data_IF_115189670571
#
_entry.id   IF_115189670571
#
_cell.length_a   1.000
_cell.length_b   1.000
_cell.length_c   1.000
_cell.angle_alpha   90.00
_cell.angle_beta   90.00
_cell.angle_gamma   90.00
#
_symmetry.space_group_name_H-M   'P 1'
#
loop_
_entity.id
_entity.type
_entity.pdbx_description
1 polymer ?
#
# COMPACT_ATOMS: atom_id res chain seq x y z
N UNK A 1 -3.37 10.82 -25.30
CA UNK A 1 -3.31 10.33 -23.89
C UNK A 1 -4.21 10.22 -23.12
N UNK A 2 -4.55 9.12 -22.30
CA UNK A 2 -5.13 8.60 -21.74
C UNK A 2 -4.73 8.32 -20.38
N UNK A 3 -5.86 8.33 -19.76
CA UNK A 3 -6.25 7.95 -18.13
C UNK A 3 -6.51 6.63 -17.94
N UNK A 4 -6.03 5.46 -17.18
CA UNK A 4 -7.03 4.56 -16.72
C UNK A 4 -7.09 4.23 -14.95
N UNK A 5 -8.17 4.24 -14.71
CA UNK A 5 -7.99 3.71 -13.16
C UNK A 5 -7.74 1.92 -12.93
N UNK A 6 -7.25 1.38 -12.53
CA UNK A 6 -6.99 -0.05 -12.17
C UNK A 6 -7.16 -0.25 -10.61
N UNK A 7 -8.16 -1.01 -10.51
CA UNK A 7 -8.73 -1.27 -9.33
C UNK A 7 -8.69 -3.25 -8.73
N UNK A 8 -7.69 -3.34 -8.15
CA UNK A 8 -7.86 -4.80 -7.59
C UNK A 8 -8.98 -4.86 -6.45
N UNK A 9 -9.65 -6.19 -6.42
CA UNK A 9 -10.39 -6.52 -5.65
C UNK A 9 -10.83 -8.02 -5.84
N UNK A 10 -10.94 -8.26 -4.22
CA UNK A 10 -11.56 -9.55 -3.43
C UNK A 10 -12.75 -9.13 -2.01
N UNK A 11 -13.90 -9.89 -3.20
CA UNK A 11 -14.95 -9.49 -1.84
C UNK A 11 -15.04 -8.13 -1.24
N UNK A 12 -15.36 -6.97 -1.89
CA UNK A 12 -15.38 -5.80 -1.78
C UNK A 12 -16.55 -5.24 -1.72
N UNK A 13 -17.98 -5.63 -1.66
CA UNK A 13 -19.04 -5.63 -2.26
C UNK A 13 -19.80 -3.98 -1.42
N UNK A 14 -18.59 -3.70 0.16
CA UNK A 14 -19.32 -2.89 0.74
C UNK A 14 -18.37 -1.59 0.74
N UNK A 15 -17.53 -1.05 -0.40
CA UNK A 15 -16.90 -0.54 -0.73
C UNK A 15 -16.28 0.26 -2.11
N UNK A 16 -16.89 -0.92 -3.10
CA UNK A 16 -16.23 -0.91 -4.60
C UNK A 16 -17.49 -0.01 -5.28
N UNK A 17 -18.93 0.34 -5.05
CA UNK A 17 -19.11 1.32 -5.64
C UNK A 17 -18.58 2.67 -5.28
N UNK A 18 -18.40 2.90 -4.32
CA UNK A 18 -18.19 4.63 -3.77
C UNK A 18 -16.34 4.60 -4.57
N UNK A 19 -15.38 3.46 -4.11
CA UNK A 19 -14.22 3.68 -4.91
C UNK A 19 -14.49 3.79 -6.96
N UNK A 20 -15.61 3.04 -6.97
CA UNK A 20 -15.38 3.33 -8.54
C UNK A 20 -16.24 4.82 -9.09
N UNK A 21 -16.86 5.02 -8.21
CA UNK A 21 -17.78 6.49 -8.35
C UNK A 21 -16.36 7.83 -8.25
N UNK A 22 -15.82 7.09 -7.16
CA UNK A 22 -14.70 8.53 -6.85
C UNK A 22 -13.67 8.07 -8.20
N UNK A 23 -13.14 7.33 -9.09
CA UNK A 23 -12.56 6.81 -10.24
C UNK A 23 -12.94 7.74 -11.38
N UNK A 24 -14.53 7.46 -11.41
CA UNK A 24 -15.02 8.39 -12.44
C UNK A 24 -15.45 9.97 -12.40
N UNK A 25 -14.62 10.67 -11.79
CA UNK A 25 -14.18 11.86 -11.26
C UNK A 25 -13.04 12.71 -11.85
N UNK A 26 -12.23 11.29 -12.31
CA UNK A 26 -10.91 11.41 -12.71
C UNK A 26 -10.90 10.80 -14.44
N UNK A 27 -11.50 9.50 -14.45
CA UNK A 27 -11.76 8.92 -15.92
C UNK A 27 -12.74 8.07 -16.04
N UNK A 28 -12.94 8.04 -17.22
CA UNK A 28 -14.00 7.60 -17.97
C UNK A 28 -13.71 5.53 -17.91
N UNK A 29 -12.51 4.90 -18.12
CA UNK A 29 -12.39 3.63 -18.04
C UNK A 29 -12.10 3.54 -16.72
N UNK A 30 -12.46 2.51 -15.97
CA UNK A 30 -12.10 1.50 -15.11
C UNK A 30 -12.21 -0.06 -15.44
N UNK A 31 -10.80 -0.51 -15.05
CA UNK A 31 -10.47 -2.05 -15.06
C UNK A 31 -10.65 -2.41 -13.84
N UNK A 32 -11.51 -3.30 -13.32
CA UNK A 32 -11.22 -4.07 -12.11
C UNK A 32 -10.81 -5.49 -12.20
N UNK A 33 -9.83 -5.80 -11.50
CA UNK A 33 -9.31 -7.02 -11.76
C UNK A 33 -9.73 -7.82 -10.38
N UNK A 34 -10.92 -8.72 -10.78
CA UNK A 34 -11.28 -9.56 -9.27
C UNK A 34 -10.63 -10.91 -9.27
N UNK A 35 -10.51 -11.21 -8.08
CA UNK A 35 -9.25 -12.21 -7.36
C UNK A 35 -11.01 -13.34 -6.91
N UNK A 36 -11.88 -13.43 -7.79
CA UNK A 36 -12.68 -14.62 -8.16
C UNK A 36 -13.64 -14.38 -6.48
N UNK A 37 -14.24 -13.06 -6.41
CA UNK A 37 -15.29 -12.85 -5.38
C UNK A 37 -16.47 -13.35 -5.34
N UNK A 38 -16.77 -13.66 -3.92
CA UNK A 38 -17.70 -14.77 -4.43
C UNK A 38 -19.32 -13.72 -3.62
N UNK A 39 -19.07 -12.69 -3.31
CA UNK A 39 -19.94 -11.40 -2.89
C UNK A 39 -20.55 -10.58 -4.30
N UNK A 40 -21.32 -9.58 -4.15
CA UNK A 40 -21.92 -8.79 -5.12
C UNK A 40 -20.96 -7.97 -5.62
N UNK A 41 -19.29 -8.03 -5.61
CA UNK A 41 -18.57 -7.34 -5.87
C UNK A 41 -18.33 -7.17 -7.30
N UNK A 42 -18.57 -8.08 -8.15
CA UNK A 42 -18.32 -8.14 -9.58
C UNK A 42 -19.90 -7.57 -10.25
N UNK A 43 -20.75 -7.98 -10.04
CA UNK A 43 -21.74 -7.74 -10.41
C UNK A 43 -21.84 -5.89 -10.72
N UNK A 44 -21.98 -5.71 -9.12
CA UNK A 44 -21.97 -4.15 -9.29
C UNK A 44 -20.73 -3.14 -9.62
N UNK A 45 -19.64 -3.58 -10.13
CA UNK A 45 -18.59 -3.40 -10.83
C UNK A 45 -18.64 -3.09 -12.22
N UNK A 46 -19.75 -3.84 -12.84
CA UNK A 46 -20.43 -4.44 -13.73
C UNK A 46 -21.03 -3.03 -14.17
N UNK A 47 -22.59 -3.20 -13.56
CA UNK A 47 -23.20 -2.37 -13.50
C UNK A 47 -23.11 -1.14 -13.37
N UNK A 48 -22.08 -0.12 -12.86
CA UNK A 48 -21.23 0.90 -12.92
C UNK A 48 -20.37 0.95 -14.36
N UNK A 49 -20.79 0.16 -15.10
CA UNK A 49 -20.11 0.15 -16.69
C UNK A 49 -18.07 -0.18 -16.18
N UNK A 50 -18.09 -0.50 -15.32
CA UNK A 50 -16.23 -0.94 -15.60
C UNK A 50 -16.18 -2.24 -16.30
N UNK A 51 -14.98 -2.48 -16.29
CA UNK A 51 -14.52 -3.42 -17.76
C UNK A 51 -14.31 -4.49 -16.58
N UNK A 52 -14.80 -5.51 -15.97
CA UNK A 52 -14.48 -6.87 -14.94
C UNK A 52 -13.60 -7.67 -15.83
N UNK A 53 -12.38 -7.82 -14.70
CA UNK A 53 -12.02 -9.37 -15.30
C UNK A 53 -11.63 -10.27 -14.50
N UNK A 54 -11.44 -11.76 -14.55
CA UNK A 54 -11.01 -12.54 -13.26
C UNK A 54 -9.54 -13.14 -13.06
N UNK A 55 -8.77 -13.03 -12.03
CA UNK A 55 -7.32 -13.60 -12.22
C UNK A 55 -6.75 -13.94 -10.75
N UNK A 56 -6.63 -15.14 -11.29
CA UNK A 56 -5.75 -15.84 -9.63
C UNK A 56 -5.20 -15.31 -8.79
N UNK A 57 -5.21 -15.01 -7.56
CA UNK A 57 -4.54 -13.73 -6.73
C UNK A 57 -3.04 -14.55 -5.89
N UNK A 58 -2.06 -14.68 -6.54
CA UNK A 58 -0.73 -14.68 -5.90
C UNK A 58 0.01 -13.91 -4.91
N UNK A 59 0.29 -12.63 -5.52
CA UNK A 59 0.51 -11.57 -4.52
C UNK A 59 0.30 -10.02 -5.11
N UNK A 60 0.10 -9.34 -4.26
CA UNK A 60 -0.04 -7.77 -5.12
C UNK A 60 0.72 -7.29 -5.79
N UNK A 61 2.18 -7.81 -6.21
CA UNK A 61 3.27 -7.42 -7.04
C UNK A 61 2.55 -7.81 -8.32
N UNK A 62 2.39 -8.98 -8.26
CA UNK A 62 2.49 -10.23 -9.91
C UNK A 62 0.38 -9.53 -10.10
N UNK A 63 -0.11 -9.22 -9.35
CA UNK A 63 -1.55 -8.54 -9.74
C UNK A 63 -1.76 -7.59 -10.20
N UNK A 64 -1.17 -6.46 -9.77
CA UNK A 64 -0.79 -5.05 -10.10
C UNK A 64 -0.03 -4.94 -11.87
N UNK A 65 0.91 -5.98 -11.40
CA UNK A 65 1.96 -6.23 -13.07
C UNK A 65 0.53 -6.51 -14.12
N UNK A 66 0.04 -7.94 -14.01
CA UNK A 66 -0.33 -8.50 -14.89
C UNK A 66 -1.40 -7.50 -14.96
N UNK A 67 -2.28 -6.73 -14.37
CA UNK A 67 -3.56 -5.94 -14.15
C UNK A 67 -2.81 -4.96 -15.02
N UNK A 68 -1.90 -3.79 -15.49
CA UNK A 68 -1.08 -3.14 -16.02
C UNK A 68 -0.84 -3.77 -17.04
N UNK A 69 -0.54 -4.94 -17.56
CA UNK A 69 -0.02 -5.22 -19.19
C UNK A 69 -1.37 -5.83 -19.77
N UNK A 70 -2.29 -6.44 -19.01
CA UNK A 70 -3.76 -6.63 -19.33
C UNK A 70 -4.38 -5.41 -19.79
N UNK A 71 -4.02 -4.31 -19.10
CA UNK A 71 -4.93 -3.07 -19.62
C UNK A 71 -4.26 -2.32 -21.35
N UNK A 72 -3.04 -2.98 -21.89
CA UNK A 72 -2.65 -2.63 -22.77
C UNK A 72 -2.74 -1.06 -23.43
N UNK A 73 -2.24 -0.46 -22.30
CA UNK A 73 -1.89 1.40 -22.43
C UNK A 73 -0.91 1.55 -23.63
N UNK A 74 -1.23 2.36 -24.41
CA UNK A 74 0.16 3.38 -24.93
C UNK A 74 1.37 3.96 -23.79
N UNK A 75 2.58 3.75 -24.73
CA UNK A 75 3.50 4.10 -23.80
C UNK A 75 3.29 6.04 -22.79
N UNK A 76 2.23 6.32 -23.54
CA UNK A 76 2.22 7.81 -23.25
C UNK A 76 1.12 7.63 -22.47
N UNK A 77 0.04 7.12 -22.39
CA UNK A 77 -1.06 6.78 -21.08
C UNK A 77 -0.56 6.97 -19.69
N UNK A 78 -1.52 7.17 -18.92
CA UNK A 78 -1.36 7.31 -17.60
C UNK A 78 -2.23 6.05 -16.93
N UNK A 79 -1.97 5.55 -16.05
CA UNK A 79 -2.01 4.45 -14.69
C UNK A 79 -2.82 5.22 -13.85
N UNK A 80 -3.83 4.81 -13.08
CA UNK A 80 -4.13 5.40 -11.77
C UNK A 80 -4.55 3.52 -10.95
N UNK A 81 -3.60 3.62 -10.09
CA UNK A 81 -4.09 1.93 -9.22
C UNK A 81 -4.34 2.69 -8.15
N UNK A 82 -5.67 2.07 -7.56
CA UNK A 82 -6.56 2.04 -6.55
C UNK A 82 -6.72 0.84 -5.76
N UNK A 83 -6.78 0.78 -4.65
CA UNK A 83 -7.14 -0.01 -4.22
C UNK A 83 -8.90 -0.48 -3.51
N UNK A 84 -9.51 -1.38 -3.22
CA UNK A 84 -11.03 -1.37 -3.50
C UNK A 84 -11.74 -1.50 -1.93
N UNK A 85 -11.07 0.00 -1.29
CA UNK A 85 -11.22 0.48 -0.35
C UNK A 85 -11.08 1.62 0.23
N UNK A 86 -10.13 2.39 -1.32
CA UNK A 86 -9.40 3.46 -1.31
C UNK A 86 -10.40 4.71 -1.95
N UNK A 87 -11.15 5.49 -1.50
CA UNK A 87 -11.43 6.92 -2.43
C UNK A 87 -10.82 8.05 -2.59
N UNK A 88 -10.94 8.68 -3.52
CA UNK A 88 -10.04 9.85 -4.08
C UNK A 88 -11.15 11.36 -3.84
N UNK A 89 -10.82 11.86 -3.13
CA UNK A 89 -11.12 13.00 -2.39
C UNK A 89 -11.62 13.66 -4.05
N UNK A 90 -12.63 14.94 -3.88
CA UNK A 90 -13.26 15.96 -4.77
C UNK A 90 -11.66 16.77 -5.04
N UNK A 91 -10.95 17.36 -3.68
CA UNK A 91 -9.68 18.21 -4.13
C UNK A 91 -8.87 17.13 -4.76
N UNK A 92 -8.70 16.29 -4.74
CA UNK A 92 -7.45 14.71 -5.27
C UNK A 92 -7.97 14.78 -6.25
N UNK A 93 -9.09 14.57 -6.73
CA UNK A 93 -9.69 14.38 -8.58
C UNK A 93 -9.50 15.74 -9.60
N UNK A 94 -9.48 16.70 -8.45
CA UNK A 94 -9.16 18.18 -9.17
C UNK A 94 -7.39 18.02 -9.77
N UNK A 95 -6.84 17.77 -8.53
CA UNK A 95 -5.57 17.91 -8.71
C UNK A 95 -5.15 17.08 -9.86
N UNK A 96 -5.40 15.73 -9.74
CA UNK A 96 -4.92 14.92 -10.98
C UNK A 96 -5.62 15.54 -12.11
N UNK A 97 -6.35 16.00 -12.40
CA UNK A 97 -6.95 16.57 -13.53
C UNK A 97 -6.20 17.34 -14.14
N UNK A 98 -5.43 18.38 -13.10
CA UNK A 98 -5.18 19.55 -13.32
C UNK A 98 -3.48 18.74 -14.21
N UNK A 99 -2.72 18.19 -13.40
CA UNK A 99 -1.67 17.62 -13.36
C UNK A 99 -1.21 16.74 -14.78
N UNK A 100 -2.73 15.72 -15.46
CA UNK A 100 -2.65 15.12 -16.30
C UNK A 100 -2.89 16.05 -17.59
N UNK A 101 -3.63 17.55 -17.89
CA UNK A 101 -3.79 18.00 -18.78
C UNK A 101 -2.58 18.78 -19.20
N UNK A 102 -1.75 18.77 -18.83
CA UNK A 102 -0.52 19.42 -19.10
C UNK A 102 0.90 18.95 -18.29
N UNK A 103 0.99 17.10 -18.42
CA UNK A 103 2.21 17.23 -17.96
C UNK A 103 3.56 17.37 -17.92
N UNK A 104 4.18 17.40 -16.69
CA UNK A 104 5.77 18.25 -17.14
C UNK A 104 6.41 17.07 -17.44
N UNK A 105 7.82 17.45 -19.05
CA UNK A 105 7.96 16.07 -19.41
C UNK A 105 8.90 15.15 -18.63
N UNK A 106 9.28 15.42 -17.56
CA UNK A 106 10.41 15.04 -17.08
C UNK A 106 9.57 14.45 -15.38
N UNK A 107 8.45 14.16 -15.56
CA UNK A 107 7.46 13.71 -14.16
C UNK A 107 6.89 12.52 -14.95
N UNK A 108 7.51 11.61 -14.33
CA UNK A 108 7.13 10.37 -14.19
C UNK A 108 5.69 9.40 -13.87
N UNK A 109 5.66 10.49 -12.53
CA UNK A 109 4.73 9.82 -11.43
C UNK A 109 3.89 10.65 -10.78
N UNK A 110 3.21 10.65 -9.61
CA UNK A 110 2.65 11.52 -8.76
C UNK A 110 2.30 10.82 -7.59
N UNK A 111 2.76 10.98 -6.70
CA UNK A 111 2.89 10.73 -5.11
C UNK A 111 1.12 11.15 -4.29
N UNK A 112 0.28 10.69 -4.30
CA UNK A 112 -0.58 11.12 -3.50
C UNK A 112 -0.84 10.89 -2.09
N UNK A 113 -1.16 11.12 -1.64
CA UNK A 113 -1.58 11.50 0.08
C UNK A 113 -2.68 10.39 0.77
N UNK A 114 -2.55 9.55 1.56
CA UNK A 114 -3.17 8.85 1.51
C UNK A 114 -3.28 8.76 3.32
N UNK A 115 -4.72 8.84 4.05
CA UNK A 115 -5.85 9.08 4.82
C UNK A 115 -6.19 7.90 5.81
N UNK A 116 -5.78 7.67 6.28
CA UNK A 116 -6.15 5.96 6.96
C UNK A 116 -7.10 6.67 7.59
N UNK A 117 -8.46 5.63 7.55
CA UNK A 117 -9.78 5.67 8.33
C UNK A 117 -9.65 4.50 9.59
N UNK A 118 -9.64 4.21 10.79
CA UNK A 118 -9.96 3.40 11.44
C UNK A 118 -11.14 3.66 12.40
N UNK A 119 -11.73 2.39 12.60
CA UNK A 119 -13.43 2.37 13.25
C UNK A 119 -14.18 3.69 12.49
N UNK A 120 -13.66 4.05 11.07
CA UNK A 120 -14.78 5.62 10.71
C UNK A 120 -14.03 6.55 11.59
N UNK A 121 -12.74 6.45 11.68
CA UNK A 121 -12.35 7.80 12.55
C UNK A 121 -10.72 8.15 11.74
N UNK A 122 -10.69 8.95 11.24
CA UNK A 122 -9.69 9.70 10.51
C UNK A 122 -8.33 9.47 11.33
N UNK A 123 -6.86 9.03 10.92
CA UNK A 123 -5.81 8.57 11.81
C UNK A 123 -4.99 9.82 11.23
N UNK A 124 -5.03 11.19 12.02
CA UNK A 124 -3.74 12.41 11.23
C UNK A 124 -2.92 12.26 12.00
N UNK A 125 -2.47 11.72 13.26
CA UNK A 125 -1.29 11.50 13.33
C UNK A 125 -0.36 10.85 13.61
N UNK A 126 0.41 10.70 13.77
CA UNK A 126 1.10 9.30 14.65
C UNK A 126 2.74 9.27 13.20
N UNK A 127 3.34 8.48 13.04
CA UNK A 127 4.37 8.18 11.97
C UNK A 127 3.65 8.31 10.60
N UNK A 128 2.96 7.74 10.53
CA UNK A 128 2.37 6.96 9.18
C UNK A 128 1.28 8.49 8.29
N UNK A 129 1.49 9.45 9.11
CA UNK A 129 1.04 10.45 8.50
C UNK A 129 2.02 11.85 8.39
N UNK A 130 2.63 12.11 7.11
CA UNK A 130 1.56 12.15 5.79
C UNK A 130 2.06 11.16 5.38
N UNK A 131 1.15 9.82 4.78
CA UNK A 131 1.62 8.87 3.96
C UNK A 131 1.54 8.94 2.32
N UNK A 132 3.03 8.89 1.89
CA UNK A 132 2.69 9.28 0.07
C UNK A 132 2.92 7.96 -0.92
N UNK A 133 1.90 7.72 -1.46
CA UNK A 133 2.12 7.01 -2.16
C UNK A 133 2.03 7.22 -3.68
N UNK A 134 2.80 6.39 -4.55
CA UNK A 134 3.28 6.33 -5.89
C UNK A 134 1.79 5.57 -6.41
N UNK A 135 0.92 6.57 -7.14
CA UNK A 135 -0.43 5.20 -7.11
C UNK A 135 -0.54 6.14 -9.26
N UNK A 136 -0.30 7.14 -9.14
CA UNK A 136 -0.54 7.56 -10.66
C UNK A 136 0.72 7.49 -11.50
N UNK A 137 1.37 7.21 -12.49
CA UNK A 137 2.07 7.27 -13.45
C UNK A 137 2.06 6.60 -14.86
N UNK A 138 2.84 7.09 -15.58
CA UNK A 138 3.18 6.66 -17.45
C UNK A 138 3.64 5.46 -16.98
N UNK A 139 2.34 4.68 -17.72
CA UNK A 139 2.21 3.71 -18.22
C UNK A 139 3.22 3.01 -18.52
N UNK A 140 4.36 2.90 -19.19
CA UNK A 140 5.21 2.48 -20.05
C UNK A 140 6.63 2.99 -19.10
N UNK A 141 6.73 3.52 -17.45
CA UNK A 141 7.94 4.05 -17.20
C UNK A 141 7.59 3.17 -15.61
N UNK A 142 6.24 3.04 -15.16
CA UNK A 142 6.27 2.62 -13.97
C UNK A 142 5.39 1.21 -13.42
N UNK A 143 6.28 -0.01 -12.45
CA UNK A 143 5.83 -1.47 -12.22
C UNK A 143 5.80 -1.44 -10.74
N UNK A 144 4.94 -2.25 -10.12
CA UNK A 144 5.18 -2.57 -8.97
C UNK A 144 5.93 -3.54 -8.53
N UNK A 145 7.49 -3.31 -7.59
CA UNK A 145 8.58 -4.03 -7.32
C UNK A 145 8.19 -5.26 -6.52
N UNK A 146 8.39 -6.66 -7.19
CA UNK A 146 8.30 -7.81 -6.79
C UNK A 146 8.77 -8.31 -5.14
N UNK A 147 8.17 -8.06 -3.95
CA UNK A 147 7.74 -8.09 -3.10
C UNK A 147 6.72 -8.58 -2.39
N UNK A 148 6.89 -9.60 -1.14
CA UNK A 148 5.70 -10.65 -0.91
C UNK A 148 4.87 -9.35 0.59
N UNK A 149 5.31 -7.97 0.70
CA UNK A 149 5.04 -7.32 1.23
C UNK A 149 5.77 -6.01 1.37
N UNK A 150 4.80 -4.81 1.80
CA UNK A 150 5.57 -3.29 1.41
C UNK A 150 5.52 -3.07 0.05
N UNK A 151 4.96 -3.25 -0.50
CA UNK A 151 5.10 -2.98 -2.08
C UNK A 151 5.02 -1.52 -2.29
N UNK A 152 6.00 -1.20 -3.39
CA UNK A 152 6.10 0.36 -3.67
C UNK A 152 5.86 0.43 -5.39
N UNK A 153 4.73 1.15 -6.25
CA UNK A 153 5.24 1.35 -7.18
C UNK A 153 6.30 1.95 -7.66
N UNK A 154 7.26 1.81 -8.54
CA UNK A 154 8.62 2.76 -8.79
C UNK A 154 8.36 2.83 -10.35
N UNK A 155 9.32 4.46 -10.58
CA UNK A 155 9.66 5.16 -12.01
C UNK A 155 10.50 5.47 -12.09
N UNK A 156 11.69 5.48 -13.02
CA UNK A 156 12.71 5.88 -13.05
C UNK A 156 13.11 7.59 -13.24
N UNK A 157 12.14 8.61 -13.64
CA UNK A 157 11.98 9.28 -13.42
C UNK A 157 11.85 10.81 -12.07
N UNK A 158 11.14 11.78 -12.62
CA UNK A 158 10.76 12.57 -10.98
C UNK A 158 9.40 12.32 -10.97
N UNK A 159 8.82 11.76 -9.43
CA UNK A 159 7.64 12.42 -9.13
C UNK A 159 7.67 13.50 -8.26
N UNK A 160 5.96 13.86 -8.36
CA UNK A 160 5.30 15.32 -7.97
C UNK A 160 4.65 14.85 -6.82
N UNK A 161 3.96 16.18 -5.64
CA UNK A 161 2.95 15.28 -4.61
C UNK A 161 1.72 16.21 -5.06
N UNK A 162 0.95 15.37 -5.59
CA UNK A 162 -0.76 16.19 -5.39
C UNK A 162 -1.38 16.69 -4.26
N UNK A 163 -2.16 17.80 -4.68
CA UNK A 163 -2.86 18.17 -3.67
C UNK A 163 -4.11 17.75 -3.37
N UNK A 164 -4.53 17.39 -2.06
CA UNK A 164 -6.11 16.25 -1.50
C UNK A 164 -5.66 15.14 -0.62
N UNK A 165 -6.25 13.95 -0.50
CA UNK A 165 -6.22 13.36 -0.24
C UNK A 165 -7.11 11.63 -0.95
N UNK A 166 -6.21 10.31 -0.77
CA UNK A 166 -6.99 9.34 -1.21
C UNK A 166 -7.44 8.78 0.38
N UNK A 167 -8.20 8.45 0.74
CA UNK A 167 -9.13 8.04 1.52
C UNK A 167 -9.01 6.90 1.55
N UNK A 168 -8.19 5.96 2.53
CA UNK A 168 -8.61 4.33 2.88
C UNK A 168 -9.22 4.63 4.26
N UNK A 169 -10.70 3.98 3.61
CA UNK A 169 -11.46 3.79 4.77
C UNK A 169 -11.74 2.59 5.98
N UNK A 170 -11.06 1.28 5.37
CA UNK A 170 -10.69 0.13 6.17
C UNK A 170 -11.89 0.06 6.65
N UNK A 171 -12.63 -0.49 5.90
CA UNK A 171 -14.39 -0.38 6.58
C UNK A 171 -14.41 -2.20 6.76
N UNK A 172 -14.05 -2.56 8.06
CA UNK A 172 -13.62 -3.96 8.87
C UNK A 172 -14.07 -3.89 10.30
N UNK A 173 -14.11 -4.97 11.09
CA UNK A 173 -13.84 -4.97 12.14
C UNK A 173 -12.77 -4.88 12.47
N UNK A 174 -12.06 -5.00 13.67
CA UNK A 174 -11.03 -5.30 14.78
C UNK A 174 -10.86 -6.79 14.55
N UNK A 175 -11.58 -8.05 14.59
CA UNK A 175 -11.27 -8.80 14.47
C UNK A 175 -10.55 -9.50 12.81
N UNK A 176 -11.36 -9.15 11.80
CA UNK A 176 -10.86 -8.85 10.14
C UNK A 176 -9.75 -7.90 10.33
N UNK A 177 -9.48 -6.98 10.67
CA UNK A 177 -8.41 -5.96 10.96
C UNK A 177 -7.53 -6.89 11.07
N UNK A 178 -7.22 -7.45 12.45
CA UNK A 178 -5.83 -8.13 13.50
C UNK A 178 -5.42 -9.73 12.62
N UNK A 179 -6.54 -10.22 12.00
CA UNK A 179 -6.58 -11.75 10.91
C UNK A 179 -5.77 -10.85 9.47
N UNK A 180 -5.84 -10.10 9.19
CA UNK A 180 -5.32 -9.73 7.99
C UNK A 180 -4.20 -9.22 8.30
N UNK A 181 -4.11 -8.46 9.52
CA UNK A 181 -2.28 -7.81 9.81
C UNK A 181 -1.32 -9.38 10.08
N UNK A 182 -2.49 -10.14 11.33
CA UNK A 182 -1.13 -11.40 11.16
C UNK A 182 -0.92 -12.46 10.19
N UNK A 183 -1.43 -12.33 9.04
CA UNK A 183 -1.32 -12.99 7.57
C UNK A 183 -0.15 -11.92 7.53
N UNK A 184 0.15 -10.95 7.26
CA UNK A 184 0.50 -9.84 6.42
C UNK A 184 2.44 -9.61 7.37
N UNK A 185 1.89 -9.93 8.62
CA UNK A 185 3.34 -10.15 9.69
C UNK A 185 3.46 -11.47 9.19
N UNK A 186 3.44 -12.56 8.82
CA UNK A 186 3.55 -13.58 8.24
C UNK A 186 4.82 -13.42 7.15
N UNK A 187 3.86 -12.64 6.07
CA UNK A 187 4.91 -12.40 4.65
C UNK A 187 5.72 -11.06 5.11
N UNK A 188 5.86 -10.49 5.65
CA UNK A 188 6.87 -9.70 6.42
C UNK A 188 8.22 -10.03 6.88
N UNK A 189 7.85 -10.86 7.84
CA UNK A 189 8.94 -11.98 8.44
C UNK A 189 9.26 -12.66 7.42
N UNK A 190 8.66 -12.98 6.44
CA UNK A 190 9.45 -14.31 5.19
C UNK A 190 10.30 -13.14 4.58
N UNK A 191 9.68 -12.04 4.01
CA UNK A 191 10.43 -11.24 3.48
C UNK A 191 11.82 -10.81 4.17
N UNK A 192 11.69 -10.51 5.28
CA UNK A 192 12.61 -9.78 5.83
C UNK A 192 13.81 -11.22 6.00
N UNK A 193 13.34 -12.26 6.13
CA UNK A 193 14.57 -13.48 6.07
C UNK A 193 15.01 -13.64 4.82
N UNK A 194 14.11 -13.20 3.61
CA UNK A 194 14.63 -13.69 2.51
C UNK A 194 15.39 -12.81 1.67
N UNK A 195 15.49 -11.29 2.15
CA UNK A 195 16.08 -9.98 1.97
C UNK A 195 18.19 -10.41 2.57
N UNK A 196 18.17 -11.11 3.00
CA UNK A 196 19.37 -11.26 4.19
C UNK A 196 20.10 -12.10 2.94
N UNK A 197 19.54 -12.71 2.11
CA UNK A 197 20.06 -13.59 1.24
C UNK A 197 20.22 -13.58 -0.12
N UNK A 198 19.18 -11.68 -0.81
CA UNK A 198 19.40 -11.78 -2.06
C UNK A 198 19.10 -10.31 -2.27
N UNK A 199 19.83 -8.91 -2.79
CA UNK A 199 20.11 -7.91 -3.16
C UNK A 199 19.02 -7.57 -4.23
N UNK A 200 17.82 -7.54 -4.63
CA UNK A 200 16.82 -7.56 -5.84
C UNK A 200 17.33 -5.86 -6.30
N UNK A 201 17.98 -5.95 -7.81
CA UNK A 201 18.31 -4.63 -8.23
C UNK A 201 16.74 -3.80 -8.87
N UNK A 202 15.57 -4.35 -8.92
CA UNK A 202 14.15 -3.63 -9.06
C UNK A 202 13.87 -3.24 -7.71
N UNK A 203 13.99 -2.84 -6.73
CA UNK A 203 13.37 -2.50 -5.19
C UNK A 203 13.70 -0.47 -5.61
N UNK A 204 12.65 -0.08 -4.88
CA UNK A 204 12.85 1.26 -4.66
C UNK A 204 13.76 1.85 -3.54
N UNK A 205 14.65 2.28 -4.09
CA UNK A 205 16.05 2.60 -3.31
C UNK A 205 15.56 3.47 -2.00
N UNK A 206 16.82 2.53 -0.87
CA UNK A 206 16.52 3.28 0.26
C UNK A 206 17.38 4.40 0.52
N UNK A 207 17.18 5.92 0.26
CA UNK A 207 18.12 6.93 0.24
C UNK A 207 17.27 7.92 0.95
N UNK A 208 18.23 8.89 2.05
CA UNK A 208 17.76 9.87 2.76
C UNK A 208 17.27 11.27 1.84
N UNK A 209 17.91 11.62 0.50
CA UNK A 209 18.16 12.49 -0.16
C UNK A 209 16.88 12.56 -1.18
N UNK A 210 16.04 11.57 -1.08
CA UNK A 210 14.91 10.68 -1.97
C UNK A 210 13.64 11.24 -1.51
N UNK A 211 13.03 11.02 -2.43
CA UNK A 211 11.24 11.42 -1.70
C UNK A 211 10.62 10.33 -0.86
N UNK A 212 9.70 10.72 -0.29
CA UNK A 212 9.38 10.62 1.25
C UNK A 212 8.88 8.90 1.19
N UNK A 213 8.94 8.54 0.38
CA UNK A 213 8.94 6.66 0.10
C UNK A 213 10.43 5.85 0.70
N UNK A 214 11.09 6.73 -0.34
CA UNK A 214 12.91 6.45 -0.30
C UNK A 214 13.58 6.77 1.34
N UNK A 215 12.70 7.68 1.62
CA UNK A 215 13.38 8.22 3.42
C UNK A 215 12.90 7.56 4.08
N UNK A 216 11.22 7.23 4.09
CA UNK A 216 10.94 5.70 4.88
C UNK A 216 11.62 4.35 4.90
N UNK A 217 11.98 3.99 3.81
CA UNK A 217 12.44 2.71 3.43
C UNK A 217 13.44 2.80 4.09
N UNK A 218 14.73 3.74 3.61
CA UNK A 218 16.22 4.36 4.59
C UNK A 218 16.13 4.10 6.29
N UNK A 219 15.07 4.67 7.03
CA UNK A 219 14.55 4.84 7.93
C UNK A 219 14.07 3.43 8.77
N UNK A 220 13.55 2.46 7.76
CA UNK A 220 13.16 1.29 8.04
C UNK A 220 14.38 0.15 8.22
N UNK A 221 15.00 0.70 7.21
CA UNK A 221 16.19 -0.58 6.62
C UNK A 221 17.80 -0.13 7.51
N UNK A 222 17.58 1.10 7.80
CA UNK A 222 19.08 1.20 8.67
C UNK A 222 18.74 1.67 10.19
N UNK A 223 17.76 2.08 10.51
CA UNK A 223 17.48 2.35 11.45
C UNK A 223 16.76 1.26 12.23
N UNK A 224 15.15 1.08 11.85
CA UNK A 224 14.81 0.27 12.66
C UNK A 224 14.88 -1.25 12.53
N UNK A 225 15.34 -1.48 11.49
CA UNK A 225 15.61 -3.30 11.23
C UNK A 225 17.13 -3.72 11.61
N UNK A 226 17.41 -2.34 11.95
CA UNK A 226 18.60 -2.78 13.21
C UNK A 226 18.88 -2.55 14.50
N UNK A 227 17.73 -2.24 14.73
CA UNK A 227 17.11 -2.29 16.67
C UNK A 227 17.55 -3.65 16.91
N UNK A 228 17.27 -3.75 18.37
CA UNK A 228 17.33 -5.39 18.66
C UNK A 228 15.18 -5.44 18.71
N UNK A 229 15.44 -6.72 17.83
CA UNK A 229 14.03 -7.69 18.08
C UNK A 229 13.04 -6.92 19.45
N UNK A 230 12.11 -7.03 18.81
CA UNK A 230 11.28 -6.66 20.48
C UNK A 230 11.06 -5.72 20.91
N UNK A 231 12.20 -4.89 21.34
CA UNK A 231 12.54 -3.92 22.09
C UNK A 231 12.11 -2.62 20.76
N UNK A 232 12.67 -2.87 19.80
CA UNK A 232 11.98 -1.67 18.72
C UNK A 232 10.67 -1.68 18.28
N UNK A 233 9.82 -1.98 18.72
CA UNK A 233 8.42 -2.56 18.80
C UNK A 233 7.58 -1.31 19.43
N UNK A 234 8.44 -1.48 20.66
CA UNK A 234 8.15 -0.27 22.09
C UNK A 234 8.40 1.11 21.76
N UNK A 235 10.24 1.13 21.04
CA UNK A 235 10.46 2.75 20.91
C UNK A 235 9.61 2.88 19.56
N UNK A 236 8.98 1.97 18.63
CA UNK A 236 8.47 2.46 17.55
C UNK A 236 7.04 3.28 18.11
N UNK A 237 6.48 2.63 18.92
CA UNK A 237 5.28 2.73 19.36
C UNK A 237 5.27 3.86 20.27
N UNK A 238 6.13 4.26 21.19
CA UNK A 238 6.38 5.51 21.82
C UNK A 238 6.70 6.88 20.98
N UNK A 239 7.19 6.43 19.93
CA UNK A 239 7.92 7.53 18.81
C UNK A 239 6.88 8.01 17.95
N UNK A 240 5.69 6.96 17.51
CA UNK A 240 4.66 7.33 17.01
C UNK A 240 4.03 8.43 17.51
N UNK A 241 3.46 7.17 19.09
CA UNK A 241 1.85 8.04 19.45
C UNK A 241 2.59 9.13 20.11
N UNK A 242 3.85 9.44 21.27
CA UNK A 242 4.20 10.60 22.01
C UNK A 242 4.92 11.91 21.11
N UNK A 243 5.52 11.21 19.97
CA UNK A 243 6.80 11.96 19.62
C UNK A 243 6.17 13.00 18.58
N UNK A 244 5.16 11.93 17.85
CA UNK A 244 4.31 11.97 16.23
C UNK A 244 2.86 12.71 16.71
N UNK A 245 2.94 12.86 17.78
CA UNK A 245 1.43 13.22 18.22
C UNK A 245 0.34 12.10 17.90
N UNK A 246 0.48 11.39 17.89
CA UNK A 246 -0.28 9.88 17.55
C UNK A 246 -1.80 10.05 18.99
N UNK A 247 -0.99 10.44 19.98
CA UNK A 247 -2.64 10.58 20.88
C UNK A 247 -3.35 11.63 21.12
N UNK A 248 -3.27 12.57 19.70
CA UNK A 248 -4.58 13.62 19.50
C UNK A 248 -5.48 13.04 18.52
N UNK A 249 -5.07 11.91 18.20
CA UNK A 249 -6.09 11.17 17.84
C UNK A 249 -7.29 10.36 18.37
N UNK A 250 -7.08 10.54 19.67
CA UNK A 250 -7.93 10.77 20.92
C UNK A 250 -7.84 8.70 21.18
N UNK A 251 -9.45 8.08 21.89
CA UNK A 251 -9.29 6.91 21.93
C UNK A 251 -9.25 6.08 20.71
N UNK A 252 -9.64 6.24 19.48
CA UNK A 252 -9.26 5.52 18.62
C UNK A 252 -8.08 5.53 17.62
N UNK A 253 -7.32 6.69 18.23
CA UNK A 253 -5.56 6.88 17.58
C UNK A 253 -4.79 5.98 18.84
N UNK A 254 -5.39 5.90 19.87
CA UNK A 254 -4.78 5.09 20.68
C UNK A 254 -4.86 3.31 20.16
N UNK A 255 -6.12 2.90 20.34
CA UNK A 255 -6.47 1.42 19.91
C UNK A 255 -5.35 1.50 18.56
N UNK A 256 -5.56 2.68 17.36
CA UNK A 256 -4.86 2.19 16.27
C UNK A 256 -3.09 2.53 16.07
N UNK A 257 -2.39 3.08 17.62
CA UNK A 257 -1.49 2.85 17.33
C UNK A 257 -0.83 1.85 18.53
N UNK A 258 -1.78 1.31 18.77
CA UNK A 258 -1.36 0.01 19.87
C UNK A 258 -1.32 -1.22 18.70
N UNK A 259 -2.56 -1.32 17.79
CA UNK A 259 -2.74 -2.38 17.25
C UNK A 259 -1.26 -2.16 16.20
N UNK A 260 -1.24 -0.86 15.57
CA UNK A 260 -0.50 -0.91 14.18
C UNK A 260 0.83 -0.95 14.57
N UNK A 261 1.50 0.28 15.24
CA UNK A 261 2.92 0.66 15.73
C UNK A 261 3.38 -0.22 16.80
N UNK A 262 2.78 -1.08 18.12
CA UNK A 262 3.39 -1.77 18.58
C UNK A 262 2.61 -3.28 18.74
N UNK A 263 1.51 -3.83 18.48
CA UNK A 263 1.16 -5.09 18.09
C UNK A 263 1.68 -5.73 17.22
N UNK A 264 1.26 -5.31 15.59
CA UNK A 264 1.82 -5.73 14.48
C UNK A 264 3.57 -5.41 14.44
N UNK A 265 4.33 -4.90 14.82
CA UNK A 265 5.79 -4.77 14.71
C UNK A 265 5.76 -6.12 15.82
N UNK A 266 5.71 -6.00 16.74
CA UNK A 266 5.92 -6.74 17.61
C UNK A 266 5.75 -8.45 17.57
N UNK A 267 4.28 -8.47 16.44
CA UNK A 267 4.11 -9.92 16.06
C UNK A 267 5.42 -10.15 14.63
N UNK A 268 5.86 -9.17 14.19
CA UNK A 268 6.42 -9.59 12.97
C UNK A 268 8.19 -10.28 13.87
N UNK A 269 8.71 -9.72 14.76
CA UNK A 269 9.39 -9.73 16.11
C UNK A 269 9.37 -11.13 16.24
N UNK A 270 8.49 -11.37 17.04
CA UNK A 270 8.11 -12.58 17.68
C UNK A 270 8.15 -13.74 16.46
N UNK A 271 7.97 -13.83 14.73
CA UNK A 271 7.75 -14.57 13.78
C UNK A 271 9.36 -14.86 13.62
N UNK A 272 9.68 -13.79 13.60
CA UNK A 272 11.59 -14.09 13.09
C UNK A 272 12.11 -14.79 14.66
N UNK A 273 11.78 -14.49 15.66
CA UNK A 273 12.49 -15.36 16.23
C UNK A 273 12.04 -16.81 16.40
N UNK A 274 11.00 -17.20 16.55
CA UNK A 274 10.59 -18.52 15.89
C UNK A 274 10.85 -19.31 14.72
N UNK A 275 10.80 -18.63 13.98
CA UNK A 275 11.91 -19.13 12.54
C UNK A 275 13.00 -19.31 12.88
N UNK A 276 14.20 -18.47 13.59
CA UNK A 276 15.37 -18.53 14.06
C UNK A 276 15.63 -20.24 15.34
N UNK A 277 14.48 -19.88 15.99
CA UNK A 277 15.15 -21.09 17.33
C UNK A 277 14.50 -22.53 16.22
N UNK A 278 13.49 -22.63 15.17
CA UNK A 278 13.30 -24.12 14.04
C UNK A 278 14.55 -23.66 13.71
N UNK A 279 15.51 -23.27 13.10
CA UNK A 279 16.37 -23.49 12.26
C UNK A 279 17.50 -23.74 13.19
N UNK A 280 17.59 -23.44 14.22
CA UNK A 280 18.75 -23.68 15.41
C UNK A 280 18.73 -25.51 15.76
N UNK A 281 16.91 -25.72 16.16
CA UNK A 281 16.30 -27.10 16.22
C UNK A 281 17.08 -28.09 15.46
N UNK A 282 16.76 -27.85 14.25
CA UNK A 282 16.44 -28.70 13.02
C UNK A 282 18.28 -29.31 12.72
N UNK A 283 19.35 -28.15 12.83
CA UNK A 283 20.50 -28.25 13.08
C UNK A 283 21.38 -29.17 14.21
N UNK A 284 20.30 -28.91 15.25
CA UNK A 284 20.72 -29.99 16.93
C UNK A 284 20.19 -31.19 16.07
N UNK A 285 19.15 -31.55 15.75
CA UNK A 285 18.45 -32.99 15.72
C UNK A 285 19.21 -34.15 14.59
N UNK A 286 20.57 -33.53 13.70
CA UNK A 286 20.91 -33.92 12.64
C UNK A 286 22.37 -34.36 13.85
N UNK A 287 22.72 -34.63 14.67
CA UNK A 287 23.74 -34.95 15.63
C UNK A 287 23.52 -36.19 16.20
#
# INVERSE_FOLDING_TARGET
>A
MKIIAIILTFNSETSIAKVIESCHLIVDNVLVVDSFSSDQTVELAKTLGCEVVQHEFENYSKQRNWAQAYAKLAPEDWVLHIDSDEIISPELAQSIRAAIANPPLDIDGYLLRRLSYFLGHPIRYGYLNPSWHLRLFKASKGFCEDRLYDQHFVVPGKTEKLKGYLLDLQLTTVEKWTASHNRWSSAEAIELQLQKEKASAQTLPANLLGDNRMQNRWLKTKLYYQSPLLIRAFIFFIYSYFFRLGFLDGKVGLIYHILQTFWFRFLIDSKLVEMQLSEVNNLSGDC
#
